data_IF_222624045193
#
_entry.id   IF_222624045193
#
_cell.length_a   1.000
_cell.length_b   1.000
_cell.length_c   1.000
_cell.angle_alpha   90.00
_cell.angle_beta   90.00
_cell.angle_gamma   90.00
#
_symmetry.space_group_name_H-M   'P 1'
#
loop_
_entity.id
_entity.type
_entity.pdbx_description
1 polymer ?
#
# COMPACT_ATOMS: atom_id res chain seq x y z
N UNK A 1 -15.83 -2.59 11.10
CA UNK A 1 -15.04 -2.23 9.90
C UNK A 1 -13.39 -2.08 10.66
N UNK A 2 -12.66 -3.13 10.74
CA UNK A 2 -11.41 -3.35 10.83
C UNK A 2 -10.40 -2.52 9.75
N UNK A 3 -10.20 -1.32 10.23
CA UNK A 3 -8.99 -0.30 9.96
C UNK A 3 -7.58 -1.16 9.91
N UNK A 4 -6.79 -1.30 8.45
CA UNK A 4 -5.93 -1.87 8.91
C UNK A 4 -4.97 -1.18 8.97
N UNK A 5 -3.62 -1.64 9.87
CA UNK A 5 -2.80 -0.64 10.76
C UNK A 5 -1.73 -0.39 9.65
N UNK A 6 -1.47 0.89 9.60
CA UNK A 6 0.01 1.06 8.05
C UNK A 6 1.05 1.40 9.29
N UNK A 7 2.17 -0.07 9.07
CA UNK A 7 3.44 0.77 9.41
C UNK A 7 4.20 2.06 9.05
N UNK A 8 5.49 2.53 10.30
CA UNK A 8 5.60 3.89 9.97
C UNK A 8 6.33 3.64 8.50
N UNK A 9 7.11 2.80 7.90
CA UNK A 9 7.75 3.07 6.88
C UNK A 9 6.52 2.61 5.10
N UNK A 10 5.51 1.89 5.82
CA UNK A 10 4.17 2.16 4.60
C UNK A 10 3.47 3.16 4.43
N UNK A 11 3.81 3.67 5.65
CA UNK A 11 2.71 5.51 6.16
C UNK A 11 3.63 6.62 4.79
N UNK A 12 5.20 6.15 5.39
CA UNK A 12 6.05 7.19 4.67
C UNK A 12 6.49 7.05 3.11
N UNK A 13 5.91 5.98 2.86
CA UNK A 13 5.90 5.80 1.07
C UNK A 13 5.07 6.35 0.30
N UNK A 14 3.64 6.34 1.57
CA UNK A 14 2.37 6.60 1.36
C UNK A 14 2.35 8.39 0.81
N UNK A 15 3.37 9.10 1.84
CA UNK A 15 3.45 10.68 1.89
C UNK A 15 3.76 11.07 0.86
N UNK A 16 4.86 10.33 0.17
CA UNK A 16 5.81 10.41 -0.97
C UNK A 16 5.07 10.33 -2.14
N UNK A 17 3.78 9.59 -2.23
CA UNK A 17 2.97 9.09 -3.54
C UNK A 17 2.01 10.34 -3.87
N UNK A 18 1.77 11.36 -5.13
CA UNK A 18 0.83 12.17 -4.62
C UNK A 18 -0.78 11.73 -4.18
N UNK A 19 -1.34 13.31 -3.81
CA UNK A 19 -2.78 13.16 -2.59
C UNK A 19 -3.81 13.00 -3.62
N UNK A 20 -3.58 13.22 -4.92
CA UNK A 20 -4.97 12.46 -5.74
C UNK A 20 -5.09 10.50 -6.00
N UNK A 21 -3.36 10.40 -6.34
CA UNK A 21 -3.11 8.66 -6.23
C UNK A 21 -2.96 7.77 -4.89
N UNK A 22 -2.68 9.13 -3.70
CA UNK A 22 -3.01 8.22 -2.44
C UNK A 22 -3.94 7.37 -2.35
N UNK A 23 -5.26 7.49 -2.38
CA UNK A 23 -6.41 6.64 -1.84
C UNK A 23 -6.46 5.84 -2.62
N UNK A 24 -6.02 5.39 -4.30
CA UNK A 24 -6.47 4.40 -5.09
C UNK A 24 -5.11 3.44 -4.64
N UNK A 25 -3.47 4.09 -4.10
CA UNK A 25 -2.70 3.00 -3.35
C UNK A 25 -2.67 2.56 -2.07
N UNK A 26 -3.82 3.52 -1.11
CA UNK A 26 -4.49 2.96 0.13
C UNK A 26 -5.34 1.82 0.15
N UNK A 27 -5.68 2.07 -0.99
CA UNK A 27 -7.17 0.82 -1.22
C UNK A 27 -6.09 -0.48 -2.14
N UNK A 28 -5.43 -0.25 -2.99
CA UNK A 28 -4.71 -1.49 -2.83
C UNK A 28 -3.61 -2.03 -1.96
N UNK A 29 -3.28 -1.61 -1.12
CA UNK A 29 -2.42 -1.99 -0.35
C UNK A 29 -3.29 -2.09 0.65
N UNK A 30 -4.72 -2.09 1.14
CA UNK A 30 -5.28 -2.67 2.11
C UNK A 30 -5.93 -3.77 1.40
N UNK A 31 -6.17 -4.03 -0.13
CA UNK A 31 -6.73 -5.37 -0.59
C UNK A 31 -5.92 -6.26 -0.94
N UNK A 32 -4.37 -5.55 -0.54
CA UNK A 32 -3.38 -6.78 -0.94
C UNK A 32 -3.33 -7.25 0.65
N UNK A 33 -3.16 -6.39 1.72
CA UNK A 33 -3.18 -7.14 3.39
C UNK A 33 -3.82 -8.20 3.17
N UNK A 34 -5.61 -7.84 2.96
CA UNK A 34 -6.33 -8.68 3.27
C UNK A 34 -6.72 -9.94 2.16
N UNK A 35 -5.90 -10.08 1.33
CA UNK A 35 -5.44 -11.24 0.77
C UNK A 35 -4.49 -12.01 1.27
N UNK A 36 -3.44 -11.74 1.44
CA UNK A 36 -2.39 -12.21 2.63
C UNK A 36 -2.71 -12.66 3.62
N UNK A 37 -4.18 -12.41 4.72
CA UNK A 37 -4.88 -12.60 5.72
C UNK A 37 -4.05 -11.53 6.76
N UNK A 38 -3.02 -10.84 5.98
CA UNK A 38 -2.74 -9.54 6.95
C UNK A 38 -3.64 -8.33 7.73
N UNK A 39 -3.67 -8.20 8.78
CA UNK A 39 -3.94 -6.82 9.41
C UNK A 39 -3.26 -5.44 9.16
N UNK A 40 -2.03 -5.53 8.87
CA UNK A 40 -1.15 -4.76 8.82
C UNK A 40 -0.12 -4.70 7.27
N UNK A 41 -0.59 -3.26 7.03
CA UNK A 41 0.24 -2.95 5.60
C UNK A 41 1.57 -2.36 5.85
N UNK A 42 2.32 -3.66 5.39
CA UNK A 42 4.18 -3.07 5.38
C UNK A 42 4.60 -2.47 4.27
N UNK A 43 5.90 -1.89 4.34
CA UNK A 43 6.39 -1.55 3.05
C UNK A 43 6.48 -2.77 1.74
N UNK A 44 6.79 -4.11 2.28
CA UNK A 44 6.89 -4.83 1.32
C UNK A 44 5.98 -5.16 0.76
N UNK A 45 4.40 -5.11 1.45
CA UNK A 45 3.36 -4.83 0.92
C UNK A 45 3.47 -4.00 0.08
N UNK A 46 3.30 -2.53 0.12
CA UNK A 46 3.65 -1.76 -0.90
C UNK A 46 4.51 -1.74 -2.05
N UNK A 47 5.44 -2.38 -2.06
CA UNK A 47 6.44 -2.68 -2.85
C UNK A 47 5.96 -3.59 -4.13
N UNK A 48 4.89 -4.84 -3.08
CA UNK A 48 4.25 -5.51 -4.29
C UNK A 48 3.36 -4.76 -5.26
N UNK A 49 2.32 -3.92 -4.52
CA UNK A 49 1.66 -2.93 -4.98
C UNK A 49 2.19 -2.21 -6.11
N UNK A 50 3.31 -1.36 -5.79
CA UNK A 50 3.69 -0.51 -6.89
C UNK A 50 4.77 -1.08 -7.63
N UNK A 51 5.00 -2.51 -7.73
CA UNK A 51 5.82 -3.37 -8.75
C UNK A 51 5.00 -3.23 -9.80
N UNK A 52 3.91 -3.54 -9.22
CA UNK A 52 1.99 -3.70 -10.66
C UNK A 52 2.35 -2.44 -11.85
N UNK A 53 3.15 -1.83 -11.45
CA UNK A 53 3.02 0.11 -11.88
C UNK A 53 4.16 1.00 -12.53
N UNK A 54 5.39 -0.19 -12.75
CA UNK A 54 6.69 0.24 -13.42
C UNK A 54 6.73 -1.01 -14.12
N UNK A 55 5.98 -1.03 -15.63
CA UNK A 55 6.80 -1.23 -16.88
C UNK A 55 8.11 -0.18 -16.87
N UNK A 56 9.04 -1.02 -16.85
CA UNK A 56 10.16 -0.24 -17.31
C UNK A 56 10.16 -0.27 -18.84
N UNK A 57 10.12 1.16 -19.78
CA UNK A 57 10.39 0.74 -21.45
C UNK A 57 11.36 0.44 -21.72
#
# INVERSE_FOLDING_TARGET
>A
MSAIRWSSDASARLKRVPFFIRPFVKRRAEAAARAQGEAEVTSALLDQVKSSEHKPD
#
